data_IF_898553596815
#
_entry.id   IF_898553596815
#
_cell.length_a   1.000
_cell.length_b   1.000
_cell.length_c   1.000
_cell.angle_alpha   90.00
_cell.angle_beta   90.00
_cell.angle_gamma   90.00
#
_symmetry.space_group_name_H-M   'P 1'
#
loop_
_entity.id
_entity.type
_entity.pdbx_description
1 polymer ?
#
# COMPACT_ATOMS: atom_id res chain seq x y z
N UNK A 1 -20.33 16.34 -36.33
CA UNK A 1 -19.25 15.99 -34.98
C UNK A 1 -19.01 14.58 -34.44
N UNK A 2 -17.61 14.27 -35.34
CA UNK A 2 -17.44 12.60 -35.17
C UNK A 2 -16.92 12.22 -33.66
N UNK A 3 -17.98 11.65 -32.78
CA UNK A 3 -17.78 10.77 -31.63
C UNK A 3 -15.95 10.72 -31.29
N UNK A 4 -15.36 10.59 -32.18
CA UNK A 4 -13.84 10.34 -32.02
C UNK A 4 -13.36 12.19 -31.57
N UNK A 5 -13.91 12.99 -32.12
CA UNK A 5 -13.50 14.47 -32.08
C UNK A 5 -13.70 15.20 -30.42
N UNK A 6 -14.54 14.15 -29.85
CA UNK A 6 -15.22 14.56 -28.17
C UNK A 6 -14.48 13.78 -27.32
N UNK A 7 -14.16 13.02 -27.57
CA UNK A 7 -13.00 12.19 -26.52
C UNK A 7 -11.88 13.00 -26.24
N UNK A 8 -11.25 13.18 -27.61
CA UNK A 8 -9.84 13.68 -27.70
C UNK A 8 -9.71 14.94 -26.43
N UNK A 9 -10.98 16.13 -26.48
CA UNK A 9 -11.10 17.11 -25.84
C UNK A 9 -10.92 16.69 -24.49
N UNK A 10 -11.44 15.85 -23.59
CA UNK A 10 -11.51 15.61 -22.57
C UNK A 10 -10.03 14.38 -21.78
N UNK A 11 -9.57 14.32 -23.38
CA UNK A 11 -8.27 13.15 -22.80
C UNK A 11 -7.24 13.99 -21.72
N UNK A 12 -6.89 14.68 -21.99
CA UNK A 12 -5.81 15.32 -21.18
C UNK A 12 -6.42 15.73 -19.69
N UNK A 13 -7.38 15.88 -19.59
CA UNK A 13 -7.92 16.46 -18.09
C UNK A 13 -8.39 14.92 -17.51
N UNK A 14 -8.47 13.91 -18.28
CA UNK A 14 -8.77 12.34 -17.90
C UNK A 14 -7.68 11.95 -17.42
N UNK A 15 -6.74 12.31 -18.03
CA UNK A 15 -4.91 11.95 -18.02
C UNK A 15 -4.57 12.39 -16.64
N UNK A 16 -4.56 13.56 -16.07
CA UNK A 16 -4.11 14.20 -15.15
C UNK A 16 -4.82 13.76 -14.21
N UNK A 17 -6.36 14.01 -14.02
CA UNK A 17 -7.21 13.52 -12.79
C UNK A 17 -6.52 12.16 -12.70
N UNK A 18 -6.51 11.17 -13.50
CA UNK A 18 -6.36 9.80 -13.04
C UNK A 18 -5.21 9.44 -12.56
N UNK A 19 -4.06 9.91 -12.75
CA UNK A 19 -2.59 9.85 -12.94
C UNK A 19 -2.67 10.59 -11.37
N UNK A 20 -3.05 11.70 -10.86
CA UNK A 20 -3.30 12.28 -9.78
C UNK A 20 -3.86 11.88 -8.67
N UNK A 21 -4.81 11.13 -8.82
CA UNK A 21 -5.35 10.05 -8.32
C UNK A 21 -4.61 8.86 -7.42
N UNK A 22 -4.13 8.29 -8.72
CA UNK A 22 -3.47 7.30 -8.63
C UNK A 22 -1.86 7.43 -7.62
N UNK A 23 -1.42 8.59 -7.88
CA UNK A 23 -0.20 9.22 -7.33
C UNK A 23 -1.01 9.24 -5.49
N UNK A 24 -1.49 9.83 -5.53
CA UNK A 24 -1.80 10.12 -3.25
C UNK A 24 -2.26 8.88 -3.21
N UNK A 25 -2.88 7.56 -3.60
CA UNK A 25 -3.56 6.64 -3.91
C UNK A 25 -2.10 5.59 -3.28
N UNK A 26 -0.89 5.70 -3.94
CA UNK A 26 0.10 5.12 -4.64
C UNK A 26 0.63 5.67 -2.75
N UNK A 27 0.91 6.38 -2.61
CA UNK A 27 1.49 7.25 -1.38
C UNK A 27 0.99 6.67 -0.41
N UNK A 28 -0.32 6.59 0.15
CA UNK A 28 -1.25 5.95 0.97
C UNK A 28 -0.89 4.54 1.22
N UNK A 29 -1.37 3.92 0.05
CA UNK A 29 -0.60 2.19 0.23
C UNK A 29 0.81 2.49 0.53
N UNK A 30 1.51 3.42 -0.10
CA UNK A 30 2.92 2.93 0.33
C UNK A 30 3.33 2.77 1.73
N UNK A 31 2.20 3.42 2.65
CA UNK A 31 2.83 3.35 4.33
C UNK A 31 2.06 2.56 4.89
N UNK A 32 1.35 1.80 3.97
CA UNK A 32 0.54 0.30 4.75
C UNK A 32 1.77 -0.69 4.07
N UNK A 33 2.42 -0.68 3.29
CA UNK A 33 3.15 -1.60 2.28
C UNK A 33 4.76 -1.61 3.34
N UNK A 34 4.95 -0.38 4.27
CA UNK A 34 6.63 -0.01 4.78
C UNK A 34 5.73 -0.91 6.46
N UNK A 35 4.36 -0.48 6.67
CA UNK A 35 4.13 -0.69 7.87
C UNK A 35 3.97 -2.18 9.23
N UNK A 36 3.99 -2.73 8.32
CA UNK A 36 4.04 -4.70 8.46
C UNK A 36 5.75 -5.05 8.62
N UNK A 37 6.72 -4.11 8.73
CA UNK A 37 8.33 -4.18 8.56
C UNK A 37 8.83 -3.42 9.38
N UNK A 38 8.54 -2.27 9.24
CA UNK A 38 9.07 -0.64 9.76
C UNK A 38 8.14 -0.11 10.71
N UNK A 39 6.58 -0.45 11.41
CA UNK A 39 6.08 0.48 12.11
C UNK A 39 5.56 1.68 11.22
N UNK A 40 4.61 1.95 11.73
CA UNK A 40 3.94 3.36 11.53
C UNK A 40 4.58 4.60 12.04
N UNK A 41 6.07 4.95 12.69
CA UNK A 41 6.32 6.13 12.94
C UNK A 41 6.58 6.94 12.32
N UNK A 42 7.03 8.36 13.14
CA UNK A 42 7.21 9.66 12.07
C UNK A 42 8.95 9.16 11.08
N UNK A 43 9.37 8.54 11.22
CA UNK A 43 10.54 8.56 10.81
C UNK A 43 9.98 7.57 9.23
N UNK A 44 9.05 6.71 9.51
CA UNK A 44 8.70 5.61 8.09
C UNK A 44 7.92 7.07 7.24
N UNK A 45 7.06 7.65 8.04
CA UNK A 45 6.50 8.33 6.84
C UNK A 45 7.05 9.09 6.41
N UNK A 46 7.98 9.90 7.56
CA UNK A 46 8.95 11.47 6.76
C UNK A 46 9.53 10.73 5.01
N UNK A 47 9.91 9.60 5.74
CA UNK A 47 11.43 8.78 4.13
C UNK A 47 10.11 8.53 3.24
N UNK A 48 8.83 7.78 3.56
CA UNK A 48 8.17 8.00 2.41
C UNK A 48 7.77 9.23 1.46
N UNK A 49 7.31 9.89 2.13
CA UNK A 49 7.17 11.28 1.94
C UNK A 49 8.31 11.85 1.04
N UNK A 50 9.23 12.00 1.79
CA UNK A 50 10.23 12.51 1.77
C UNK A 50 10.49 11.83 0.06
N UNK A 51 10.62 11.07 -0.07
CA UNK A 51 11.26 10.19 -1.15
C UNK A 51 10.39 10.38 -2.67
N UNK A 52 8.95 10.21 -1.96
CA UNK A 52 8.01 10.28 -3.43
C UNK A 52 7.97 12.01 -3.96
N UNK A 53 7.91 13.10 -2.84
CA UNK A 53 7.79 14.54 -3.37
C UNK A 53 9.31 14.51 -3.98
N UNK A 54 10.60 13.80 -3.38
CA UNK A 54 11.72 13.99 -4.21
C UNK A 54 11.99 13.14 -5.60
N UNK A 55 11.60 12.42 -5.79
CA UNK A 55 11.14 11.66 -7.41
C UNK A 55 9.85 12.45 -8.32
N UNK A 56 9.08 12.86 -7.62
CA UNK A 56 7.98 13.62 -8.32
C UNK A 56 8.89 14.79 -8.86
N UNK A 57 10.01 15.85 -8.20
CA UNK A 57 10.20 16.96 -8.55
C UNK A 57 11.02 16.51 -9.67
N UNK A 58 11.77 15.28 -10.00
CA UNK A 58 12.55 15.08 -10.74
C UNK A 58 12.32 14.53 -12.02
N UNK A 59 10.76 14.08 -11.65
CA UNK A 59 9.85 13.80 -12.86
C UNK A 59 9.25 14.74 -13.30
N UNK A 60 8.99 15.68 -12.69
CA UNK A 60 8.26 17.15 -13.24
C UNK A 60 9.24 17.67 -14.13
N UNK A 61 10.67 17.97 -13.64
CA UNK A 61 11.78 18.87 -13.96
C UNK A 61 12.22 17.46 -15.81
N UNK A 62 12.31 16.46 -15.35
CA UNK A 62 12.69 15.34 -16.59
C UNK A 62 11.53 15.43 -17.33
N UNK A 63 10.31 15.40 -17.25
CA UNK A 63 9.04 15.44 -18.05
C UNK A 63 8.80 16.49 -18.82
N UNK A 64 8.83 17.83 -18.39
CA UNK A 64 9.05 18.81 -19.25
C UNK A 64 9.97 18.92 -19.73
N UNK A 65 11.12 18.49 -19.80
CA UNK A 65 12.54 18.44 -20.93
C UNK A 65 12.29 17.37 -21.94
N UNK A 66 11.18 16.35 -21.52
CA UNK A 66 11.03 15.15 -22.60
C UNK A 66 9.83 16.05 -23.45
N UNK A 67 9.05 16.57 -22.93
CA UNK A 67 8.04 17.37 -23.87
C UNK A 67 7.95 17.97 -24.72
N UNK A 68 9.46 19.02 -24.43
CA UNK A 68 10.29 19.85 -25.19
C UNK A 68 11.09 19.37 -26.37
N UNK A 69 11.51 18.08 -26.19
CA UNK A 69 12.11 17.60 -27.29
C UNK A 69 11.17 16.64 -27.87
N UNK A 70 10.31 15.86 -27.53
CA UNK A 70 9.42 14.82 -28.19
C UNK A 70 7.74 15.27 -27.67
N UNK A 71 7.51 16.21 -28.26
CA UNK A 71 5.62 15.89 -28.21
C UNK A 71 4.84 14.99 -28.82
N UNK A 72 4.64 14.14 -28.27
CA UNK A 72 3.61 13.05 -29.18
C UNK A 72 2.41 12.18 -28.27
N UNK A 73 1.52 11.68 -28.39
CA UNK A 73 0.63 10.82 -27.75
C UNK A 73 1.06 8.97 -27.54
N UNK A 74 2.25 9.24 -28.44
CA UNK A 74 3.01 7.69 -28.35
C UNK A 74 3.88 8.00 -27.20
N UNK A 75 4.42 8.95 -26.93
CA UNK A 75 5.15 9.07 -25.39
C UNK A 75 4.97 9.67 -24.37
N UNK A 76 3.33 9.83 -24.40
CA UNK A 76 2.42 10.13 -23.08
C UNK A 76 2.25 8.74 -22.63
N UNK A 77 1.50 7.70 -23.77
CA UNK A 77 1.18 6.80 -23.33
C UNK A 77 2.31 5.39 -23.00
N UNK A 78 3.91 6.03 -23.49
CA UNK A 78 5.19 5.21 -22.76
C UNK A 78 4.92 5.98 -21.76
N UNK A 79 5.10 7.00 -21.01
CA UNK A 79 5.32 7.28 -19.55
C UNK A 79 4.23 6.60 -18.96
N UNK A 80 2.70 6.68 -19.56
CA UNK A 80 1.90 6.06 -18.43
C UNK A 80 1.64 4.62 -18.59
N UNK A 81 2.25 3.82 -19.30
CA UNK A 81 2.76 2.50 -19.24
C UNK A 81 3.68 1.88 -18.47
N UNK A 82 5.10 2.82 -18.66
CA UNK A 82 6.08 2.78 -17.88
C UNK A 82 6.01 2.94 -16.15
N UNK A 83 4.64 3.65 -16.12
CA UNK A 83 4.17 4.03 -14.45
C UNK A 83 3.56 3.23 -14.21
N UNK A 84 2.95 2.36 -14.69
CA UNK A 84 1.71 1.30 -14.37
C UNK A 84 3.13 -0.12 -14.79
N UNK A 85 3.37 -0.59 -15.24
CA UNK A 85 4.52 -1.26 -14.76
C UNK A 85 5.49 -1.10 -13.67
N UNK A 86 5.97 -0.34 -13.03
CA UNK A 86 6.51 0.16 -12.27
C UNK A 86 5.81 0.15 -10.36
N UNK A 87 4.67 0.52 -10.58
CA UNK A 87 3.64 -0.25 -9.45
C UNK A 87 3.21 -1.62 -9.36
N UNK A 88 3.11 -2.04 -11.16
CA UNK A 88 2.90 -3.56 -10.60
C UNK A 88 4.28 -4.38 -10.47
N UNK A 89 5.57 -3.84 -10.29
CA UNK A 89 6.60 -4.18 -10.36
C UNK A 89 6.87 -4.21 -8.29
N UNK A 90 6.24 -2.83 -8.12
CA UNK A 90 6.38 -2.93 -6.32
C UNK A 90 5.39 -3.85 -5.95
N UNK A 91 3.85 -3.75 -6.61
CA UNK A 91 3.18 -5.19 -6.23
C UNK A 91 3.51 -6.58 -6.26
N UNK A 92 4.46 -7.16 -6.59
CA UNK A 92 4.89 -7.87 -6.98
C UNK A 92 5.98 -8.64 -6.39
N UNK A 93 7.04 -7.16 -6.00
CA UNK A 93 8.05 -7.07 -5.55
C UNK A 93 8.11 -6.79 -3.91
N UNK A 94 7.27 -6.03 -3.40
CA UNK A 94 7.15 -5.87 -1.86
C UNK A 94 7.24 -6.74 -0.86
N UNK A 95 6.42 -8.04 -1.37
CA UNK A 95 6.30 -8.98 -0.33
C UNK A 95 8.09 -9.96 -0.16
N UNK A 96 8.81 -9.29 -1.21
CA UNK A 96 10.33 -10.64 -0.56
C UNK A 96 11.21 -9.69 -0.33
N UNK A 97 10.82 -8.30 -0.81
CA UNK A 97 12.03 -6.83 -0.58
C UNK A 97 11.95 -6.71 1.03
N UNK A 98 10.73 -6.60 1.41
CA UNK A 98 10.83 -5.92 2.82
C UNK A 98 11.15 -6.94 3.89
N UNK A 99 10.99 -7.88 4.03
CA UNK A 99 11.79 -8.93 4.77
C UNK A 99 13.34 -8.75 4.70
N UNK A 100 13.80 -8.85 3.30
CA UNK A 100 14.93 -9.01 3.00
C UNK A 100 15.86 -7.11 3.78
N UNK A 101 14.85 -6.28 3.42
CA UNK A 101 15.24 -5.18 3.60
C UNK A 101 15.29 -4.86 5.49
N UNK A 102 14.48 -5.28 6.40
CA UNK A 102 14.26 -5.24 7.24
C UNK A 102 15.23 -6.24 8.01
N UNK A 103 15.40 -7.53 7.44
CA UNK A 103 16.85 -8.32 7.82
C UNK A 103 18.20 -7.83 8.01
N UNK A 104 18.45 -7.02 6.84
CA UNK A 104 19.38 -6.80 6.50
C UNK A 104 20.05 -5.30 7.21
N UNK A 105 19.07 -4.51 6.64
CA UNK A 105 19.40 -3.09 7.42
C UNK A 105 18.48 -2.67 8.99
N UNK A 106 19.50 -3.28 10.28
CA UNK A 106 19.31 -2.73 11.53
C UNK A 106 18.93 -1.52 11.70
N UNK A 107 18.88 -0.29 11.07
CA UNK A 107 18.80 0.92 11.03
C UNK A 107 17.29 1.14 10.34
N UNK A 108 16.37 1.72 11.39
CA UNK A 108 14.85 2.42 10.94
C UNK A 108 15.20 3.30 10.05
N UNK A 109 15.89 4.20 10.16
CA UNK A 109 16.22 5.37 9.42
C UNK A 109 16.30 5.33 7.64
N UNK A 110 17.42 4.54 7.94
CA UNK A 110 18.13 4.15 6.72
C UNK A 110 17.08 2.79 6.09
N UNK A 111 16.33 2.10 6.69
CA UNK A 111 15.82 0.81 6.02
C UNK A 111 14.57 1.71 5.19
N UNK A 112 14.10 2.63 6.29
CA UNK A 112 12.84 3.24 5.37
C UNK A 112 13.17 3.87 4.09
N UNK A 113 14.27 4.80 4.40
CA UNK A 113 14.60 5.43 3.02
C UNK A 113 14.83 4.53 1.83
N UNK A 114 15.82 3.18 2.08
CA UNK A 114 15.76 2.13 1.57
C UNK A 114 14.88 1.61 0.80
N UNK A 115 13.59 1.33 1.75
CA UNK A 115 12.55 0.71 0.81
C UNK A 115 11.62 1.89 0.03
N UNK A 116 11.98 2.80 0.72
CA UNK A 116 10.66 3.74 -0.02
C UNK A 116 10.95 4.19 -1.27
N UNK A 117 12.67 4.20 -1.40
CA UNK A 117 13.48 4.72 -2.66
C UNK A 117 12.88 3.84 -3.78
N UNK A 118 13.55 2.38 -3.52
CA UNK A 118 13.39 1.05 -4.47
C UNK A 118 12.15 1.08 -4.50
N UNK A 119 11.10 0.93 -3.95
CA UNK A 119 9.69 0.34 -4.43
C UNK A 119 8.87 1.38 -4.63
N UNK A 120 8.93 2.85 -4.61
CA UNK A 120 8.37 3.62 -4.80
C UNK A 120 8.68 4.86 -5.46
N UNK A 121 9.85 5.03 -5.01
CA UNK A 121 10.89 5.97 -6.10
C UNK A 121 10.40 6.12 -7.51
N UNK A 122 11.02 4.88 -8.37
CA UNK A 122 11.05 4.90 -9.32
C UNK A 122 9.44 4.99 -10.10
N UNK A 123 8.39 4.52 -9.79
CA UNK A 123 7.33 4.59 -9.74
C UNK A 123 6.58 6.33 -9.92
N UNK A 124 6.95 6.95 -8.47
CA UNK A 124 6.77 8.29 -8.19
C UNK A 124 7.44 9.13 -9.64
N UNK A 125 8.65 8.93 -9.49
CA UNK A 125 9.21 9.52 -10.94
C UNK A 125 8.72 9.81 -12.02
N UNK A 126 8.31 8.55 -12.64
CA UNK A 126 7.55 8.79 -13.67
C UNK A 126 6.18 9.00 -13.91
N UNK A 127 5.39 8.95 -12.74
CA UNK A 127 4.11 9.58 -12.66
C UNK A 127 4.12 11.16 -12.83
N UNK A 128 5.38 11.60 -11.86
CA UNK A 128 5.60 12.92 -11.80
C UNK A 128 6.68 13.50 -13.39
N UNK A 129 6.25 13.11 -14.09
CA UNK A 129 6.52 12.92 -15.57
C UNK A 129 4.70 13.64 -16.37
N UNK A 130 4.04 12.65 -15.98
CA UNK A 130 2.39 12.52 -16.85
C UNK A 130 2.35 14.32 -16.99
N UNK A 131 1.93 15.39 -15.70
CA UNK A 131 1.19 16.73 -15.53
C UNK A 131 1.86 17.50 -16.29
N UNK A 132 3.56 17.64 -16.43
CA UNK A 132 4.07 18.18 -17.25
C UNK A 132 4.17 18.24 -18.91
N UNK A 133 4.35 16.91 -19.13
CA UNK A 133 4.10 16.26 -20.58
C UNK A 133 2.79 16.56 -20.95
N UNK A 134 1.41 16.16 -20.23
CA UNK A 134 0.28 16.10 -20.48
C UNK A 134 -0.73 17.89 -20.97
N UNK A 135 0.41 18.92 -19.99
CA UNK A 135 0.02 19.91 -20.04
C UNK A 135 0.82 20.59 -21.30
N UNK A 136 2.09 20.61 -21.38
CA UNK A 136 2.88 20.53 -23.10
C UNK A 136 2.29 20.35 -24.23
N UNK A 137 1.54 19.04 -23.97
CA UNK A 137 0.32 18.55 -25.34
C UNK A 137 -0.71 19.66 -26.03
N UNK A 138 -1.43 19.89 -24.49
CA UNK A 138 -2.62 20.52 -24.58
C UNK A 138 -2.62 22.26 -24.66
N UNK A 139 -1.18 22.55 -24.84
CA UNK A 139 -0.94 24.43 -25.16
C UNK A 139 -0.95 24.04 -26.63
N UNK A 140 -1.73 25.22 -27.21
CA UNK A 140 -1.73 25.12 -28.62
C UNK A 140 -1.06 26.56 -29.21
N UNK A 141 -1.92 27.54 -28.36
CA UNK A 141 -1.05 28.95 -27.79
C UNK A 141 -0.49 29.37 -26.54
N UNK A 142 0.40 30.26 -27.17
CA UNK A 142 1.23 30.78 -25.63
C UNK A 142 0.11 31.96 -25.22
N UNK A 143 -0.48 32.62 -25.54
CA UNK A 143 -1.70 33.31 -25.15
C UNK A 143 -2.77 32.78 -23.94
N UNK A 144 -2.90 31.55 -24.37
CA UNK A 144 -4.03 30.54 -23.43
C UNK A 144 -3.05 29.99 -22.66
N UNK A 145 -1.59 29.86 -22.72
CA UNK A 145 -1.00 28.28 -21.58
C UNK A 145 -1.31 28.80 -20.20
N UNK A 146 -1.51 30.01 -19.83
CA UNK A 146 -1.99 30.21 -18.16
C UNK A 146 -3.05 29.50 -17.79
N UNK A 147 -4.20 29.64 -18.61
CA UNK A 147 -5.49 29.36 -18.47
C UNK A 147 -5.36 27.30 -18.38
N UNK A 148 -4.32 27.45 -19.23
CA UNK A 148 -5.08 25.72 -20.03
C UNK A 148 -3.68 24.85 -18.85
N UNK A 149 -2.63 25.46 -18.12
CA UNK A 149 -1.98 25.19 -17.19
C UNK A 149 -2.80 25.08 -16.05
N UNK A 150 -3.80 26.41 -15.58
CA UNK A 150 -4.27 26.90 -14.10
C UNK A 150 -5.49 25.27 -13.80
N UNK A 151 -6.13 25.27 -15.56
CA UNK A 151 -7.08 24.30 -15.63
C UNK A 151 -6.36 22.67 -15.39
N UNK A 152 -5.56 22.14 -15.84
CA UNK A 152 -5.14 21.06 -15.79
C UNK A 152 -4.52 20.35 -14.38
N UNK A 153 -4.05 21.37 -13.72
CA UNK A 153 -3.30 21.67 -12.24
C UNK A 153 -4.44 21.00 -11.23
N UNK A 154 -5.26 21.84 -11.91
CA UNK A 154 -6.81 21.91 -10.89
C UNK A 154 -7.59 20.93 -11.00
N UNK A 155 -7.32 20.11 -12.08
CA UNK A 155 -8.17 18.93 -12.25
C UNK A 155 -7.30 17.42 -11.91
N UNK A 156 -5.95 17.54 -11.88
CA UNK A 156 -5.12 17.13 -11.37
C UNK A 156 -4.93 16.79 -9.65
N UNK A 157 -5.36 18.46 -9.32
CA UNK A 157 -5.49 18.38 -7.26
C UNK A 157 -6.63 17.49 -7.25
N UNK A 158 -8.16 17.81 -7.88
CA UNK A 158 -9.22 17.46 -7.85
C UNK A 158 -9.11 15.46 -7.86
N UNK A 159 -7.95 15.54 -8.81
CA UNK A 159 -8.03 13.59 -8.47
C UNK A 159 -7.34 13.45 -7.42
N UNK A 160 -6.09 14.12 -7.26
CA UNK A 160 -5.20 13.66 -5.53
C UNK A 160 -6.46 13.93 -4.58
N UNK A 161 -7.32 14.54 -4.59
CA UNK A 161 -8.02 14.43 -3.45
C UNK A 161 -9.21 13.47 -3.44
N UNK A 162 -9.44 13.71 -4.09
CA UNK A 162 -10.85 12.16 -4.47
C UNK A 162 -9.68 10.99 -4.19
N UNK A 163 -8.61 10.63 -4.79
CA UNK A 163 -7.81 9.41 -4.63
C UNK A 163 -7.69 9.24 -3.17
N UNK A 164 -7.39 10.34 -2.46
CA UNK A 164 -6.75 10.32 -1.37
C UNK A 164 -7.95 9.90 -0.22
N UNK A 165 -9.36 10.48 -0.55
CA UNK A 165 -10.52 9.90 0.30
C UNK A 165 -10.72 8.46 0.01
N UNK A 166 -10.85 8.31 -1.40
CA UNK A 166 -11.35 6.86 -1.75
C UNK A 166 -10.31 5.92 -1.31
N UNK A 167 -9.00 5.76 -1.52
CA UNK A 167 -8.12 4.99 -1.06
C UNK A 167 -8.44 4.72 0.95
N UNK A 168 -7.67 6.26 1.62
CA UNK A 168 -7.87 6.33 2.75
C UNK A 168 -9.54 5.37 3.71
N UNK A 169 -10.47 5.80 3.07
CA UNK A 169 -11.91 5.56 3.87
C UNK A 169 -12.91 4.09 3.01
N UNK A 170 -12.39 4.19 2.02
CA UNK A 170 -13.06 2.73 1.06
C UNK A 170 -12.16 1.34 0.74
N UNK A 171 -10.77 2.16 -0.29
CA UNK A 171 -10.24 0.87 -0.96
C UNK A 171 -9.42 0.11 -0.37
N UNK A 172 -8.86 0.89 1.03
CA UNK A 172 -7.27 0.14 1.76
C UNK A 172 -8.51 -1.06 2.37
N UNK A 173 -9.65 -0.75 3.23
CA UNK A 173 -10.34 -1.46 3.96
C UNK A 173 -11.01 -2.38 3.28
N UNK A 174 -11.75 -2.40 2.47
CA UNK A 174 -12.39 -3.51 1.48
C UNK A 174 -11.55 -4.06 0.34
N UNK A 175 -10.68 -3.77 -0.47
CA UNK A 175 -9.80 -4.70 -1.10
C UNK A 175 -8.47 -4.32 -0.57
N UNK A 176 -7.96 -4.35 -0.12
CA UNK A 176 -6.61 -4.31 1.30
C UNK A 176 -5.29 -3.86 -0.09
N UNK A 177 -4.28 -3.58 1.13
CA UNK A 177 -2.87 -3.03 0.20
C UNK A 177 -2.90 -3.49 -1.09
N UNK A 178 -2.27 -4.80 -0.77
CA UNK A 178 -1.58 -5.26 -2.23
C UNK A 178 -2.43 -5.59 -3.65
N UNK A 179 -4.34 -5.88 -3.71
CA UNK A 179 -5.42 -5.88 -4.14
C UNK A 179 -5.15 -4.48 -5.07
N UNK A 180 -5.21 -3.27 -4.37
CA UNK A 180 -5.17 -1.88 -4.68
C UNK A 180 -4.01 -1.64 -5.39
N UNK A 181 -2.84 -2.19 -5.25
CA UNK A 181 -1.83 -1.82 -6.36
C UNK A 181 -1.60 -2.41 -7.44
N UNK A 182 -2.62 -3.16 -7.86
CA UNK A 182 -2.88 -3.88 -9.05
C UNK A 182 -3.68 -3.20 -9.29
N UNK A 183 -4.83 -2.58 -8.95
CA UNK A 183 -5.73 -2.09 -9.24
C UNK A 183 -5.15 -0.46 -10.04
N UNK A 184 -4.24 -0.19 -9.26
CA UNK A 184 -3.22 1.57 -9.37
C UNK A 184 -2.71 1.18 -10.88
N UNK A 185 -2.12 0.07 -10.55
CA UNK A 185 -1.03 -0.50 -11.75
C UNK A 185 -2.11 -0.74 -13.14
N UNK A 186 -3.23 -0.99 -13.27
CA UNK A 186 -3.97 -1.70 -13.97
C UNK A 186 -4.86 -0.37 -14.78
N UNK A 187 -5.26 0.53 -13.94
CA UNK A 187 -5.47 1.90 -13.99
C UNK A 187 -4.81 2.83 -14.58
N UNK A 188 -3.14 2.59 -14.79
CA UNK A 188 -1.95 3.55 -15.40
C UNK A 188 -2.10 2.38 -17.25
N UNK A 189 -1.87 1.37 -16.96
CA UNK A 189 -2.27 0.75 -18.28
C UNK A 189 -3.44 0.72 -19.00
N UNK A 190 -4.57 0.93 -18.44
CA UNK A 190 -5.67 0.66 -19.29
C UNK A 190 -5.58 2.64 -19.82
N UNK A 191 -5.16 3.63 -18.98
CA UNK A 191 -5.01 5.04 -19.59
C UNK A 191 -4.08 4.95 -20.53
N UNK A 192 -2.91 4.11 -20.48
CA UNK A 192 -1.61 3.95 -21.44
C UNK A 192 -2.26 3.39 -22.72
N UNK A 193 -3.53 2.41 -22.75
CA UNK A 193 -4.21 1.93 -24.03
C UNK A 193 -5.04 3.24 -24.38
N UNK A 194 -5.42 3.74 -23.59
CA UNK A 194 -6.80 5.08 -24.30
C UNK A 194 -6.29 5.80 -24.96
N UNK A 195 -5.19 6.74 -24.57
CA UNK A 195 -3.96 7.22 -25.02
C UNK A 195 -4.02 7.13 -26.45
N UNK A 196 -2.73 5.93 -26.50
CA UNK A 196 -2.62 4.84 -27.88
C UNK A 196 -2.81 3.86 -27.34
N UNK A 197 -3.16 2.77 -28.17
CA UNK A 197 -2.94 1.37 -27.55
C UNK A 197 -1.84 1.10 -28.30
N UNK A 198 -0.90 0.01 -27.32
CA UNK A 198 0.65 -0.62 -27.89
C UNK A 198 0.12 -2.25 -27.55
N UNK A 199 1.03 -3.01 -28.20
CA UNK A 199 0.77 -4.84 -27.78
C UNK A 199 1.27 -4.97 -26.67
N UNK A 200 2.58 -4.03 -26.27
CA UNK A 200 3.23 -4.23 -24.92
C UNK A 200 2.67 -4.07 -23.90
N UNK A 201 1.34 -3.42 -23.60
CA UNK A 201 0.16 -3.40 -22.77
C UNK A 201 -0.42 -4.68 -22.53
N UNK A 202 -0.83 -5.14 -23.49
CA UNK A 202 -1.40 -6.60 -23.83
C UNK A 202 -0.72 -7.68 -22.54
N UNK A 203 1.05 -8.06 -22.82
CA UNK A 203 2.20 -8.39 -22.12
C UNK A 203 2.04 -8.15 -21.19
N UNK A 204 2.38 -7.07 -20.83
CA UNK A 204 2.16 -6.41 -19.28
C UNK A 204 1.20 -6.80 -18.32
N UNK A 205 0.33 -6.73 -18.88
CA UNK A 205 -1.35 -7.06 -18.13
C UNK A 205 -1.60 -8.08 -17.64
N UNK A 206 -1.20 -9.36 -18.71
CA UNK A 206 -1.13 -10.67 -18.56
C UNK A 206 -0.09 -11.44 -17.66
N UNK A 207 1.21 -10.73 -18.06
CA UNK A 207 2.33 -10.84 -16.61
C UNK A 207 1.49 -10.89 -15.29
N UNK A 208 1.06 -9.08 -15.06
CA UNK A 208 0.86 -8.88 -13.53
C UNK A 208 -0.81 -9.30 -13.41
N UNK A 209 -1.54 -10.69 -14.46
CA UNK A 209 -2.55 -10.96 -13.69
C UNK A 209 -1.95 -12.46 -13.48
N UNK A 210 -0.94 -13.30 -14.33
CA UNK A 210 -0.11 -14.12 -14.00
C UNK A 210 0.17 -14.01 -12.64
N UNK A 211 1.35 -12.85 -12.07
CA UNK A 211 1.50 -12.86 -10.41
C UNK A 211 0.77 -12.67 -9.69
N UNK A 212 -0.52 -12.16 -10.18
CA UNK A 212 -1.39 -11.72 -9.13
C UNK A 212 -2.21 -13.64 -8.49
N UNK A 213 -2.03 -14.29 -9.61
CA UNK A 213 -2.51 -15.38 -9.87
C UNK A 213 -2.06 -16.56 -8.62
N UNK A 214 -0.54 -16.33 -9.06
CA UNK A 214 0.85 -17.09 -8.25
C UNK A 214 0.60 -16.69 -6.96
N UNK A 215 0.93 -15.44 -6.57
CA UNK A 215 0.78 -14.89 -5.28
C UNK A 215 -0.15 -15.39 -4.58
N UNK A 216 -1.70 -15.50 -4.66
CA UNK A 216 -2.93 -15.86 -3.83
C UNK A 216 -2.57 -17.02 -4.12
N UNK A 217 -1.86 -18.27 -4.26
CA UNK A 217 -1.92 -19.92 -4.18
C UNK A 217 -0.64 -19.51 -2.84
N UNK A 218 0.15 -19.05 -2.77
CA UNK A 218 1.38 -19.43 -1.59
C UNK A 218 1.32 -19.16 -0.65
N UNK A 219 0.07 -19.41 0.08
CA UNK A 219 -0.02 -19.14 1.47
C UNK A 219 -0.74 -20.49 2.25
N UNK A 220 -0.03 -21.25 2.28
CA UNK A 220 -0.67 -22.55 3.05
C UNK A 220 -0.59 -22.13 4.55
N UNK A 221 -0.24 -21.77 5.04
CA UNK A 221 0.24 -21.45 6.76
C UNK A 221 -0.58 -19.77 6.91
N UNK A 222 -1.30 -19.29 6.35
CA UNK A 222 -2.20 -18.06 6.76
C UNK A 222 -3.02 -18.35 6.71
N UNK A 223 -4.05 -18.62 7.95
CA UNK A 223 -5.63 -18.66 7.86
C UNK A 223 -6.43 -17.41 7.79
N UNK A 224 -5.93 -16.47 7.99
CA UNK A 224 -6.72 -15.50 7.63
C UNK A 224 -5.37 -14.28 7.55
N UNK A 225 -5.73 -13.19 6.64
CA UNK A 225 -4.62 -12.05 6.01
C UNK A 225 -5.85 -10.38 5.89
N UNK A 226 -5.90 -9.62 6.50
CA UNK A 226 -7.60 -8.73 6.81
C UNK A 226 -6.47 -7.21 6.71
N UNK A 227 -6.70 -6.63 5.64
CA UNK A 227 -6.56 -5.51 5.66
C UNK A 227 -8.06 -4.26 6.25
N UNK A 228 -7.29 -3.93 7.32
CA UNK A 228 -8.91 -3.39 8.54
C UNK A 228 -8.05 -1.67 8.25
N UNK A 229 -8.98 -1.10 8.76
CA UNK A 229 -9.28 0.57 8.42
C UNK A 229 -8.03 1.40 9.07
N UNK A 230 -7.56 0.48 10.25
CA UNK A 230 -6.57 0.70 11.13
C UNK A 230 -5.39 0.13 11.13
N UNK A 231 -5.23 -1.51 11.30
CA UNK A 231 -3.87 -1.98 10.81
C UNK A 231 -4.07 -3.12 9.91
N UNK A 232 -3.50 -4.10 9.75
CA UNK A 232 -3.42 -5.24 9.07
C UNK A 232 -3.07 -6.40 10.00
N UNK A 233 -4.28 -6.74 10.15
CA UNK A 233 -4.05 -8.56 10.95
C UNK A 233 -4.37 -9.83 10.27
N UNK A 234 -3.16 -10.35 10.28
CA UNK A 234 -2.78 -11.80 9.99
C UNK A 234 -2.65 -12.97 10.73
N UNK A 235 -3.26 -14.09 10.47
CA UNK A 235 -3.59 -15.09 11.45
C UNK A 235 -3.00 -16.11 11.00
N UNK A 236 -1.82 -17.11 11.89
CA UNK A 236 -0.94 -17.94 11.04
C UNK A 236 -1.03 -19.26 11.60
N UNK A 237 -0.95 -20.28 11.20
CA UNK A 237 -0.54 -21.64 12.04
C UNK A 237 0.53 -21.82 11.91
N UNK A 238 1.34 -22.46 12.74
CA UNK A 238 2.62 -22.27 13.01
C UNK A 238 2.65 -23.86 13.83
N UNK A 239 3.27 -25.09 12.85
CA UNK A 239 3.47 -26.42 13.59
C UNK A 239 4.53 -26.59 14.45
N UNK A 240 5.53 -25.45 14.40
CA UNK A 240 6.60 -25.60 15.45
C UNK A 240 6.81 -24.71 15.94
N UNK A 241 6.27 -24.66 17.33
CA UNK A 241 6.37 -22.56 18.12
C UNK A 241 8.04 -22.22 18.13
N UNK A 242 7.85 -21.08 17.57
CA UNK A 242 8.97 -20.16 18.11
C UNK A 242 9.62 -20.02 19.42
N UNK A 243 8.51 -20.27 19.86
CA UNK A 243 8.81 -20.42 21.88
C UNK A 243 9.41 -21.43 22.03
N UNK A 244 10.27 -22.24 21.01
CA UNK A 244 11.29 -23.15 21.80
C UNK A 244 10.31 -24.32 22.74
N UNK A 245 8.99 -24.81 22.44
CA UNK A 245 8.04 -25.45 22.87
C UNK A 245 8.18 -26.48 21.48
N UNK A 246 8.27 -26.43 20.61
CA UNK A 246 7.67 -27.26 19.03
C UNK A 246 6.50 -27.77 19.10
N UNK A 247 5.21 -26.68 20.39
CA UNK A 247 3.86 -26.92 19.92
C UNK A 247 3.73 -26.56 18.70
N UNK A 248 2.57 -27.10 18.03
CA UNK A 248 1.64 -26.00 16.98
C UNK A 248 0.96 -24.81 17.71
N UNK A 249 1.16 -23.73 16.65
CA UNK A 249 0.59 -22.23 17.53
C UNK A 249 -0.49 -21.40 16.33
N UNK A 250 -1.55 -21.19 16.76
CA UNK A 250 -2.15 -19.96 16.02
C UNK A 250 -1.59 -18.58 16.74
N UNK A 251 -0.90 -17.97 16.04
CA UNK A 251 -0.89 -16.65 16.25
C UNK A 251 -1.86 -15.10 15.50
N UNK A 252 -1.91 -14.35 15.98
CA UNK A 252 -2.56 -12.97 15.56
C UNK A 252 -1.06 -11.97 15.89
N UNK A 253 -0.99 -11.58 14.58
CA UNK A 253 -0.68 -10.06 14.40
C UNK A 253 -1.02 -9.27 14.10
N UNK A 254 -1.02 -8.22 14.48
CA UNK A 254 -1.53 -6.77 14.48
C UNK A 254 -0.40 -5.63 13.97
N UNK A 255 -0.23 -5.56 12.49
CA UNK A 255 1.05 -5.26 12.09
C UNK A 255 2.07 -5.89 12.20
N UNK A 256 3.10 -5.16 12.88
CA UNK A 256 4.39 -5.92 12.99
C UNK A 256 4.66 -6.71 14.58
N UNK A 257 3.56 -6.93 15.27
CA UNK A 257 3.77 -7.41 16.82
C UNK A 257 2.71 -8.78 16.43
N UNK A 258 3.27 -9.55 17.43
CA UNK A 258 2.66 -10.74 17.97
C UNK A 258 1.83 -10.81 18.98
N UNK A 259 0.65 -10.58 18.87
CA UNK A 259 -0.85 -9.44 19.66
C UNK A 259 -1.57 -10.44 20.31
N UNK A 260 -1.25 -11.83 19.73
CA UNK A 260 -2.36 -13.34 20.46
C UNK A 260 -1.81 -14.14 20.06
N UNK A 261 -1.62 -14.91 20.65
CA UNK A 261 -1.17 -16.59 20.61
C UNK A 261 -2.35 -17.72 21.29
N UNK A 262 -2.56 -18.71 20.60
CA UNK A 262 -2.84 -19.76 21.07
C UNK A 262 -2.55 -20.96 20.64
N UNK A 263 -2.10 -22.33 21.56
CA UNK A 263 -2.04 -23.46 21.17
C UNK A 263 -2.94 -23.84 20.53
N UNK A 264 -2.66 -24.84 19.30
CA UNK A 264 -3.57 -25.51 18.44
C UNK A 264 -4.28 -26.75 19.17
N UNK A 265 -3.36 -27.37 20.10
CA UNK A 265 -3.06 -28.75 21.13
C UNK A 265 -3.63 -28.75 22.50
N UNK A 266 -4.00 -27.83 23.37
CA UNK A 266 -4.07 -27.08 24.28
C UNK A 266 -4.83 -25.82 24.72
N UNK A 267 -5.11 -25.51 25.63
CA UNK A 267 -6.14 -24.58 26.47
C UNK A 267 -4.75 -23.22 27.29
N UNK A 268 -3.61 -23.83 27.25
CA UNK A 268 -2.28 -23.13 28.11
C UNK A 268 -2.35 -21.54 26.95
N UNK A 269 -2.23 -20.59 28.04
CA UNK A 269 -1.32 -19.69 27.29
C UNK A 269 -0.15 -19.71 26.79
N UNK A 270 -0.19 -19.36 25.60
CA UNK A 270 1.33 -19.13 24.83
C UNK A 270 2.44 -18.09 25.57
N UNK A 271 2.30 -17.20 25.29
CA UNK A 271 2.82 -15.73 26.14
C UNK A 271 3.10 -16.17 27.48
N UNK A 272 4.38 -16.21 28.21
CA UNK A 272 4.45 -16.18 29.34
C UNK A 272 4.28 -14.72 30.41
N UNK A 273 4.13 -13.45 29.71
CA UNK A 273 3.73 -12.32 30.25
C UNK A 273 3.02 -12.16 30.33
N UNK A 274 1.45 -12.92 29.94
CA UNK A 274 0.11 -12.97 30.05
C UNK A 274 0.07 -13.56 31.16
N UNK A 275 0.74 -14.31 31.73
CA UNK A 275 0.69 -15.44 33.13
C UNK A 275 0.96 -14.85 34.06
N UNK A 276 1.68 -13.74 34.24
CA UNK A 276 1.67 -12.61 34.97
C UNK A 276 0.44 -12.22 35.24
N UNK A 277 -0.61 -11.81 34.80
CA UNK A 277 -1.82 -11.30 35.03
C UNK A 277 -2.61 -11.55 36.11
N UNK A 278 -2.58 -12.92 36.57
CA UNK A 278 -2.81 -13.93 37.26
C UNK A 278 -2.29 -13.62 38.79
N UNK A 279 -1.25 -12.78 38.54
CA UNK A 279 -1.04 -12.37 40.23
C UNK A 279 -1.72 -11.47 40.86
N UNK A 280 -2.76 -10.99 40.15
CA UNK A 280 -3.52 -9.90 40.75
C UNK A 280 -4.71 -10.60 41.61
N UNK A 281 -4.77 -12.29 41.72
CA UNK A 281 -5.19 -12.69 42.88
C UNK A 281 -4.37 -12.98 44.14
N UNK A 282 -3.23 -12.34 43.86
CA UNK A 282 -2.20 -12.33 45.05
C UNK A 282 -2.70 -11.15 45.87
N UNK A 283 -2.46 -10.39 45.10
CA UNK A 283 -3.12 -8.56 45.63
C UNK A 283 -4.29 -8.71 46.34
N UNK A 284 -5.31 -9.27 45.41
CA UNK A 284 -6.47 -8.84 45.93
C UNK A 284 -7.62 -10.44 45.68
N UNK A 285 -7.54 -11.50 46.59
CA UNK A 285 -7.90 -12.32 46.34
C UNK A 285 -9.37 -12.72 46.12
N UNK A 286 -10.37 -11.49 46.88
CA UNK A 286 -11.56 -11.87 46.85
C UNK A 286 -11.79 -10.92 45.53
N UNK A 287 -11.85 -10.40 44.56
CA UNK A 287 -11.88 -9.79 43.66
C UNK A 287 -13.25 -10.16 42.63
N UNK A 288 -14.50 -9.46 42.91
CA UNK A 288 -15.96 -9.78 41.87
C UNK A 288 -15.55 -9.10 40.43
N UNK A 289 -15.12 -7.96 40.31
CA UNK A 289 -15.31 -6.86 39.19
C UNK A 289 -13.69 -7.24 38.46
N UNK A 290 -13.67 -7.10 37.52
CA UNK A 290 -12.38 -7.10 36.31
C UNK A 290 -12.70 -6.31 35.30
N UNK A 291 -12.15 -4.82 35.29
CA UNK A 291 -11.97 -4.53 34.11
C UNK A 291 -10.69 -4.73 33.15
N UNK A 292 -11.04 -5.17 31.71
CA UNK A 292 -9.63 -5.32 31.22
C UNK A 292 -10.06 -4.00 30.04
N UNK A 293 -8.31 -3.63 29.69
CA UNK A 293 -8.56 -2.55 28.76
C UNK A 293 -7.85 -3.48 27.52
N UNK A 294 -8.32 -3.48 26.63
CA UNK A 294 -7.73 -4.33 25.40
C UNK A 294 -8.51 -5.85 25.54
N UNK A 295 -7.85 -6.38 24.36
CA UNK A 295 -7.60 -8.17 24.66
C UNK A 295 -7.27 -8.76 23.50
N UNK A 296 -6.70 -8.04 22.03
CA UNK A 296 -5.91 -8.78 20.84
C UNK A 296 -6.95 -9.18 20.64
N UNK A 297 -6.61 -10.99 20.67
CA UNK A 297 -7.79 -12.13 20.33
C UNK A 297 -7.86 -13.17 21.60
N UNK A 298 -8.24 -12.18 22.24
CA UNK A 298 -9.04 -12.58 23.61
C UNK A 298 -8.58 -14.05 24.37
N UNK A 299 -7.27 -14.32 23.73
CA UNK A 299 -6.71 -15.40 24.89
C UNK A 299 -6.74 -15.21 26.22
N UNK A 300 -6.08 -14.05 26.89
CA UNK A 300 -6.61 -14.30 28.00
C UNK A 300 -7.71 -13.79 29.06
N UNK A 301 -8.73 -13.00 27.91
CA UNK A 301 -10.06 -13.13 28.75
C UNK A 301 -10.67 -14.35 28.67
N UNK A 302 -10.42 -15.49 27.73
CA UNK A 302 -10.71 -16.74 27.50
C UNK A 302 -10.25 -17.36 29.06
N UNK A 303 -8.91 -17.58 28.82
CA UNK A 303 -8.20 -18.28 30.43
C UNK A 303 -8.80 -17.68 31.47
N UNK A 304 -9.20 -16.46 32.01
CA UNK A 304 -9.58 -15.28 32.96
C UNK A 304 -10.99 -15.91 32.92
N UNK A 305 -12.05 -16.31 32.45
CA UNK A 305 -13.15 -16.21 32.48
C UNK A 305 -13.59 -17.46 32.98
N UNK A 306 -12.30 -18.73 32.63
CA UNK A 306 -12.50 -20.35 32.88
C UNK A 306 -11.82 -20.55 34.34
N UNK A 307 -10.86 -19.92 34.72
CA UNK A 307 -10.05 -19.60 36.04
C UNK A 307 -10.91 -19.12 36.96
N UNK A 308 -11.76 -18.24 36.74
CA UNK A 308 -12.33 -17.30 37.82
C UNK A 308 -13.75 -17.31 37.83
N UNK A 309 -14.45 -18.10 37.36
CA UNK A 309 -15.64 -18.39 36.76
C UNK A 309 -16.99 -17.62 37.97
N UNK A 310 -16.43 -16.86 38.64
CA UNK A 310 -17.55 -15.96 39.88
C UNK A 310 -17.03 -14.16 39.45
N UNK A 311 -16.07 -14.35 38.61
CA UNK A 311 -15.71 -12.52 38.76
C UNK A 311 -16.29 -12.45 37.32
N UNK A 312 -16.87 -10.66 37.57
CA UNK A 312 -17.62 -10.11 36.28
C UNK A 312 -16.55 -9.44 35.26
#
# INVERSE_FOLDING_TARGET
>A
MNYFQVHKKFLPETVVFVSGAVLMMLELVGSRVLAPFLGTSTIVWTSLIGIIMGALSLGYWYGGKLADKTLSLAVLSQVLLNSGVLIGVTAVLHPTLMPLINNWIGNLMLGSVVAATLLFGPASFVLGMVSPYTIRLSIQDVKDSGSVVGRLYAISTLGSIVGTFLAGFILIAFIGTKNLLYILSALQLLLSAIVKFRQQTIYVAAFLVAAFALQTKSTLDVVADIDTTYNRVVIRDWDKGEDGRGRPVRYMRIGDERSSAIFLDGDELVFDYIKFYHTLRHFKPDFKKVLMIGGAGYTFPTDFVKKYPNAE
#
